data_IF_797944883751
#
_entry.id   IF_797944883751
#
_cell.length_a   1.000
_cell.length_b   1.000
_cell.length_c   1.000
_cell.angle_alpha   90.00
_cell.angle_beta   90.00
_cell.angle_gamma   90.00
#
_symmetry.space_group_name_H-M   'P 1'
#
loop_
_entity.id
_entity.type
_entity.pdbx_description
1 polymer ?
#
# COMPACT_ATOMS: atom_id res chain seq x y z
N UNK A 1 18.31 9.78 -0.45
CA UNK A 1 17.44 8.97 0.13
C UNK A 1 16.51 9.98 0.66
N UNK A 2 15.35 10.12 0.51
CA UNK A 2 14.53 10.66 1.52
C UNK A 2 14.59 9.89 2.58
N UNK A 3 13.96 10.83 3.61
CA UNK A 3 14.27 10.19 5.08
C UNK A 3 13.07 9.58 5.14
N UNK A 4 12.73 8.30 5.38
CA UNK A 4 11.32 7.60 5.55
C UNK A 4 11.78 7.47 6.87
N UNK A 5 12.15 7.93 7.93
CA UNK A 5 12.10 7.74 9.68
C UNK A 5 10.70 7.31 9.82
N UNK A 6 9.77 8.01 9.14
CA UNK A 6 8.38 7.92 9.98
C UNK A 6 7.87 6.93 9.09
N UNK A 7 7.84 6.47 7.81
CA UNK A 7 7.54 4.96 7.47
C UNK A 7 7.76 4.02 7.85
N UNK A 8 9.39 4.04 7.96
CA UNK A 8 10.17 2.71 8.99
C UNK A 8 9.17 2.60 9.81
N UNK A 9 9.80 3.79 10.89
CA UNK A 9 8.92 3.70 12.10
C UNK A 9 7.63 2.81 12.26
N UNK A 10 6.39 3.61 10.95
CA UNK A 10 4.78 2.68 11.37
C UNK A 10 4.91 0.94 10.74
N UNK A 11 6.17 0.81 9.87
CA UNK A 11 6.11 -0.05 9.07
C UNK A 11 6.24 -1.33 10.27
N UNK A 12 7.45 -0.61 11.52
CA UNK A 12 7.91 -1.56 12.32
C UNK A 12 6.66 -1.81 13.24
N UNK A 13 6.18 -0.61 13.68
CA UNK A 13 4.66 -0.82 14.60
C UNK A 13 3.69 -2.02 13.90
N UNK A 14 3.58 -1.78 12.57
CA UNK A 14 3.07 -2.77 12.15
C UNK A 14 3.35 -4.25 11.95
N UNK A 15 4.47 -4.61 12.24
CA UNK A 15 5.21 -6.00 12.24
C UNK A 15 5.59 -6.20 10.87
N UNK A 16 5.53 -5.25 10.19
CA UNK A 16 6.06 -5.42 8.58
C UNK A 16 7.78 -5.42 8.58
N UNK A 17 8.28 -6.67 8.43
CA UNK A 17 10.11 -6.51 7.98
C UNK A 17 10.43 -5.44 7.66
N UNK A 18 11.68 -4.60 8.32
CA UNK A 18 12.07 -3.49 7.62
C UNK A 18 12.65 -3.73 5.73
N UNK A 19 12.92 -4.66 5.19
CA UNK A 19 13.35 -5.23 4.19
C UNK A 19 12.30 -4.91 2.99
N UNK A 20 11.06 -5.68 3.62
CA UNK A 20 9.87 -5.19 3.08
C UNK A 20 9.41 -3.78 2.87
N UNK A 21 9.51 -2.91 3.95
CA UNK A 21 9.02 -1.63 3.72
C UNK A 21 10.28 -0.72 3.15
N UNK A 22 11.16 -0.93 2.94
CA UNK A 22 12.50 -0.44 2.48
C UNK A 22 11.79 -0.90 0.92
N UNK A 23 12.00 -1.92 0.49
CA UNK A 23 11.46 -2.09 -0.75
C UNK A 23 10.38 -1.09 -1.18
N UNK A 24 9.14 -1.42 -0.92
CA UNK A 24 7.72 -0.61 -0.99
C UNK A 24 7.89 0.96 -0.88
N UNK A 25 9.05 1.34 0.00
CA UNK A 25 9.27 3.18 0.29
C UNK A 25 9.66 2.75 -1.21
N UNK A 26 11.18 2.78 -1.67
CA UNK A 26 11.82 2.58 -2.57
C UNK A 26 10.95 2.39 -4.30
N UNK A 27 10.10 1.64 -4.29
CA UNK A 27 9.26 1.68 -5.25
C UNK A 27 8.32 2.49 -5.25
N UNK A 28 7.42 2.95 -4.27
CA UNK A 28 6.38 4.33 -4.33
C UNK A 28 6.88 5.41 -5.03
N UNK A 29 8.78 5.84 -4.13
CA UNK A 29 8.88 7.27 -4.30
C UNK A 29 10.01 7.39 -5.44
N UNK A 30 10.22 6.68 -6.05
CA UNK A 30 10.97 6.33 -6.85
C UNK A 30 10.83 5.45 -7.85
N UNK A 31 9.47 5.42 -8.50
CA UNK A 31 9.06 4.32 -9.48
C UNK A 31 9.31 3.05 -9.31
N UNK A 32 8.44 2.64 -10.32
CA UNK A 32 8.32 0.81 -10.37
C UNK A 32 8.83 0.27 -12.08
N UNK A 33 9.42 1.57 -13.24
CA UNK A 33 10.00 1.60 -14.04
C UNK A 33 10.93 0.15 -14.46
N UNK A 34 11.53 0.02 -13.03
CA UNK A 34 12.78 -1.33 -13.09
C UNK A 34 11.85 -2.76 -12.96
N UNK A 35 10.73 -2.73 -12.06
CA UNK A 35 9.60 -3.67 -11.54
C UNK A 35 8.95 -4.11 -12.66
N UNK A 36 8.85 -3.60 -13.97
CA UNK A 36 8.04 -3.64 -14.94
C UNK A 36 8.84 -3.64 -16.10
N UNK A 37 10.05 -3.42 -15.93
CA UNK A 37 10.92 -3.35 -17.62
C UNK A 37 11.22 -5.47 -17.46
N UNK A 38 10.55 -5.63 -19.06
CA UNK A 38 11.11 -6.53 -19.81
C UNK A 38 10.20 -7.81 -19.96
N UNK A 39 9.50 -8.40 -19.33
CA UNK A 39 8.71 -9.50 -19.58
C UNK A 39 7.32 -9.58 -18.95
N UNK A 40 6.27 -8.43 -18.55
CA UNK A 40 4.96 -8.66 -18.63
C UNK A 40 4.47 -8.41 -19.78
N UNK A 41 4.46 -9.45 -20.60
CA UNK A 41 2.94 -10.05 -21.80
C UNK A 41 1.51 -10.10 -21.13
N UNK A 42 1.54 -9.40 -20.00
CA UNK A 42 0.56 -9.17 -19.85
C UNK A 42 -0.24 -8.11 -20.36
N UNK A 43 -1.19 -8.27 -21.25
CA UNK A 43 -2.25 -7.25 -21.95
C UNK A 43 -2.62 -6.33 -20.58
N UNK A 44 -2.25 -5.70 -19.67
CA UNK A 44 -3.11 -4.76 -18.65
C UNK A 44 -3.25 -3.62 -19.42
N UNK A 45 -4.70 -3.10 -19.81
CA UNK A 45 -4.83 -1.93 -19.89
C UNK A 45 -3.45 -0.72 -20.26
N UNK A 46 -3.61 -0.30 -21.08
CA UNK A 46 -3.14 1.21 -21.19
C UNK A 46 -3.67 2.35 -20.40
N UNK A 47 -5.13 2.15 -20.21
CA UNK A 47 -6.03 2.93 -19.04
C UNK A 47 -5.57 3.00 -17.89
N UNK A 48 -5.16 2.06 -17.31
CA UNK A 48 -5.67 1.74 -15.96
C UNK A 48 -4.52 2.96 -15.05
N UNK A 49 -4.99 3.32 -13.36
CA UNK A 49 -4.54 4.13 -13.53
C UNK A 49 -2.75 3.57 -12.44
N UNK A 50 -2.18 4.38 -12.43
CA UNK A 50 -0.48 4.16 -12.06
C UNK A 50 -0.49 3.52 -10.65
N UNK A 51 -1.17 3.93 -9.36
CA UNK A 51 -1.48 3.41 -8.25
C UNK A 51 -2.10 2.43 -7.70
N UNK A 52 -2.88 1.58 -9.23
CA UNK A 52 -3.53 0.20 -9.07
C UNK A 52 -2.75 -0.80 -10.02
N UNK A 53 -1.68 -0.38 -10.68
CA UNK A 53 -0.56 -0.90 -11.23
C UNK A 53 0.15 -1.25 -10.18
N UNK A 54 0.84 -0.61 -9.55
CA UNK A 54 1.66 -0.56 -8.21
C UNK A 54 1.03 -1.61 -7.10
N UNK A 55 -0.37 -1.31 -6.65
CA UNK A 55 -1.15 -2.02 -5.71
C UNK A 55 -0.78 -3.52 -6.40
N UNK A 56 -1.52 -4.11 -7.50
CA UNK A 56 -0.97 -5.26 -8.44
C UNK A 56 0.45 -6.20 -8.21
N UNK A 57 1.13 -5.26 -8.61
CA UNK A 57 2.36 -5.57 -8.27
C UNK A 57 2.90 -5.83 -7.11
N UNK A 58 2.59 -5.50 -6.24
CA UNK A 58 2.83 -5.40 -4.12
C UNK A 58 1.99 -6.81 -3.86
N UNK A 59 0.62 -7.41 -4.41
CA UNK A 59 -0.15 -7.91 -4.84
C UNK A 59 0.30 -9.60 -4.84
N UNK A 60 1.15 -9.35 -6.31
CA UNK A 60 1.72 -10.50 -7.38
C UNK A 60 2.98 -10.99 -6.43
N UNK A 61 3.67 -9.33 -5.28
CA UNK A 61 5.09 -9.76 -4.65
C UNK A 61 4.34 -11.04 -3.34
N UNK A 62 3.02 -10.45 -2.93
CA UNK A 62 2.78 -11.14 -1.62
C UNK A 62 2.46 -12.55 -2.02
N UNK A 63 1.65 -12.82 -3.08
CA UNK A 63 1.21 -14.32 -3.53
C UNK A 63 2.68 -15.04 -4.04
N UNK A 64 3.84 -14.50 -4.68
CA UNK A 64 5.22 -15.01 -4.87
C UNK A 64 5.59 -15.83 -3.63
N UNK A 65 5.51 -14.41 -2.18
CA UNK A 65 6.46 -14.72 -1.09
C UNK A 65 5.75 -15.72 -0.18
N UNK A 66 4.61 -16.34 -0.77
CA UNK A 66 3.47 -17.22 -0.12
C UNK A 66 3.70 -16.96 1.88
N UNK A 67 3.70 -15.55 1.94
CA UNK A 67 3.60 -15.09 3.45
C UNK A 67 1.98 -15.17 3.75
N UNK A 68 2.08 -15.97 5.32
CA UNK A 68 0.44 -16.48 5.87
C UNK A 68 -0.48 -15.38 5.49
N UNK A 69 -0.93 -15.27 4.56
CA UNK A 69 -2.28 -14.25 4.30
C UNK A 69 -2.16 -13.23 4.79
N UNK A 70 -0.94 -12.55 5.26
CA UNK A 70 -1.00 -11.31 6.19
C UNK A 70 -0.56 -10.12 4.99
N UNK A 71 -0.37 -10.59 3.59
CA UNK A 71 -0.45 -9.16 2.15
C UNK A 71 1.00 -8.19 2.97
N UNK A 72 1.78 -8.77 3.52
CA UNK A 72 2.54 -7.36 4.15
C UNK A 72 3.18 -6.55 3.08
N UNK A 73 3.20 -6.69 1.94
CA UNK A 73 3.54 -5.66 0.84
C UNK A 73 2.88 -4.88 0.40
N UNK A 74 1.10 -5.54 0.42
CA UNK A 74 0.11 -4.92 0.39
C UNK A 74 -0.04 -3.75 1.59
N UNK A 75 0.10 -4.23 2.43
CA UNK A 75 0.12 -3.36 3.85
C UNK A 75 1.06 -2.55 4.05
N UNK A 76 2.67 -2.30 3.04
CA UNK A 76 3.23 -1.66 3.58
C UNK A 76 3.10 -0.65 2.50
N UNK A 77 2.02 -0.56 1.10
CA UNK A 77 1.52 0.10 0.41
C UNK A 77 0.67 0.99 0.97
N UNK A 78 -0.59 0.74 1.65
CA UNK A 78 -1.24 1.27 1.90
C UNK A 78 -0.64 2.40 3.29
N UNK A 79 0.01 1.86 4.02
CA UNK A 79 0.68 2.65 5.06
C UNK A 79 1.18 4.27 4.93
N UNK A 80 2.63 3.90 3.41
CA UNK A 80 3.21 4.78 3.11
C UNK A 80 2.05 5.47 2.48
N UNK A 81 0.76 5.36 1.69
CA UNK A 81 0.54 6.23 0.98
C UNK A 81 -0.68 6.66 1.94
N UNK A 82 -1.45 6.44 3.14
CA UNK A 82 -1.61 6.97 4.19
C UNK A 82 -0.74 8.25 4.84
N UNK A 83 0.33 7.82 5.34
CA UNK A 83 1.42 9.07 5.92
C UNK A 83 1.29 9.92 5.27
N UNK A 84 2.14 9.43 3.76
CA UNK A 84 1.72 10.63 3.09
C UNK A 84 0.46 11.65 2.98
N UNK A 85 -0.46 10.92 2.63
CA UNK A 85 -1.96 11.61 3.14
C UNK A 85 -2.24 12.69 4.01
N UNK A 86 -1.78 11.77 5.60
CA UNK A 86 -1.51 12.34 6.38
C UNK A 86 -0.55 13.79 6.39
N UNK A 87 0.50 13.66 5.58
CA UNK A 87 1.71 15.18 5.74
C UNK A 87 1.24 15.92 4.48
N UNK A 88 0.51 15.48 3.58
CA UNK A 88 -0.36 16.14 2.15
C UNK A 88 -1.98 17.22 3.12
N UNK A 89 -2.41 16.48 3.83
CA UNK A 89 -3.63 16.85 3.80
C UNK A 89 -4.01 18.28 5.43
N UNK A 90 -2.75 17.75 5.63
CA UNK A 90 -2.45 18.62 7.51
C UNK A 90 -4.05 18.69 8.70
N UNK A 91 -5.00 17.77 8.44
CA UNK A 91 -6.06 17.13 9.14
C UNK A 91 -4.95 16.67 10.32
N UNK A 92 -5.72 17.19 11.17
CA UNK A 92 -5.46 16.50 12.40
C UNK A 92 -5.94 15.69 12.58
N UNK A 93 -5.33 14.16 13.32
CA UNK A 93 -6.13 13.06 14.05
C UNK A 93 -7.12 12.93 14.69
N UNK A 94 -7.68 14.65 14.62
CA UNK A 94 -9.15 14.36 15.89
C UNK A 94 -10.30 13.27 15.56
N UNK A 95 -10.53 13.30 13.74
CA UNK A 95 -11.45 12.60 13.37
C UNK A 95 -10.60 12.07 12.51
N UNK A 96 -10.26 10.52 13.06
CA UNK A 96 -9.37 9.50 12.71
C UNK A 96 -10.53 8.90 11.44
N UNK A 97 -11.53 8.77 11.79
CA UNK A 97 -12.79 8.24 10.81
C UNK A 97 -12.69 8.68 9.74
N UNK A 98 -13.27 10.31 10.03
CA UNK A 98 -13.48 10.76 8.53
C UNK A 98 -12.40 11.24 7.64
N UNK A 99 -10.87 10.80 8.37
CA UNK A 99 -9.77 10.92 7.88
C UNK A 99 -9.55 9.62 6.48
N UNK A 100 -10.14 9.01 7.79
CA UNK A 100 -9.97 7.48 7.10
C UNK A 100 -10.80 7.23 5.50
N UNK A 101 -11.94 7.87 6.08
CA UNK A 101 -12.73 7.86 4.91
C UNK A 101 -12.10 8.09 3.87
N UNK A 102 -11.66 9.68 3.88
CA UNK A 102 -11.14 10.37 2.82
C UNK A 102 -9.56 10.05 2.10
N UNK A 103 -9.28 9.24 2.99
CA UNK A 103 -8.20 8.36 1.97
C UNK A 103 -8.84 6.88 1.39
N UNK A 104 -9.55 6.17 1.82
CA UNK A 104 -10.16 5.39 1.03
C UNK A 104 -10.97 5.69 -0.10
N UNK A 105 -11.58 7.18 0.22
CA UNK A 105 -12.50 7.80 -1.26
C UNK A 105 -11.46 8.26 -2.55
N UNK A 106 -10.38 8.68 -2.01
CA UNK A 106 -8.98 9.32 -2.88
C UNK A 106 -8.05 8.75 -3.44
N UNK A 107 -7.43 8.05 -2.63
CA UNK A 107 -6.15 7.31 -2.81
C UNK A 107 -6.02 5.86 -2.64
N UNK A 108 -6.86 5.19 -2.06
CA UNK A 108 -7.46 3.54 -1.43
C UNK A 108 -7.58 2.74 -2.58
N UNK A 109 -7.16 1.24 -2.90
CA UNK A 109 -8.46 0.47 -3.93
C UNK A 109 -8.70 -0.39 -2.89
N UNK A 110 -9.55 -0.28 -2.21
CA UNK A 110 -9.82 -1.50 -1.79
C UNK A 110 -10.37 -2.73 -1.85
N UNK A 111 -10.52 -3.17 -3.17
CA UNK A 111 -10.32 -4.42 -3.84
C UNK A 111 -9.96 -3.81 -5.65
N UNK A 112 -9.91 -5.13 -5.85
CA UNK A 112 -9.50 -4.92 -7.74
C UNK A 112 -9.93 -6.15 -8.50
N UNK A 113 -9.76 -6.40 -9.50
CA UNK A 113 -10.21 -7.47 -10.34
C UNK A 113 -9.01 -7.95 -10.81
N UNK A 114 -8.47 -9.54 -10.58
CA UNK A 114 -7.09 -10.35 -10.87
C UNK A 114 -7.40 -10.87 -12.20
N UNK A 115 -6.21 -10.83 -12.70
CA UNK A 115 -6.32 -11.43 -14.41
C UNK A 115 -6.78 -12.68 -14.60
N UNK A 116 -7.78 -13.56 -13.42
CA UNK A 116 -8.66 -14.46 -13.40
C UNK A 116 -10.09 -14.06 -13.52
N UNK A 117 -10.25 -12.95 -13.19
CA UNK A 117 -11.60 -12.38 -13.08
C UNK A 117 -11.83 -12.81 -11.31
N UNK A 118 -11.32 -12.90 -10.42
CA UNK A 118 -11.31 -13.02 -9.00
C UNK A 118 -11.30 -12.08 -8.73
N UNK A 119 -12.09 -11.50 -7.50
CA UNK A 119 -12.21 -10.41 -6.34
C UNK A 119 -11.38 -10.20 -5.56
N UNK A 120 -9.75 -9.49 -5.48
CA UNK A 120 -9.06 -9.45 -4.46
C UNK A 120 -9.88 -8.22 -3.39
N UNK A 121 -10.20 -8.54 -2.06
CA UNK A 121 -10.36 -7.65 -1.20
C UNK A 121 -9.10 -7.28 -0.51
N UNK A 122 -9.22 -6.27 0.37
CA UNK A 122 -8.20 -5.80 1.46
C UNK A 122 -8.65 -5.23 2.42
N UNK A 123 -9.93 -5.15 2.70
CA UNK A 123 -10.79 -4.77 4.01
C UNK A 123 -10.01 -5.21 5.38
N UNK A 124 -9.24 -6.53 5.44
CA UNK A 124 -8.51 -6.97 6.76
C UNK A 124 -7.37 -5.75 6.81
N UNK A 125 -6.43 -5.69 5.70
CA UNK A 125 -5.29 -4.87 5.75
C UNK A 125 -5.56 -3.49 6.20
N UNK A 126 -6.70 -3.07 5.62
CA UNK A 126 -7.16 -1.47 5.71
C UNK A 126 -7.66 -0.90 7.42
N UNK A 127 -8.92 -2.00 7.80
CA UNK A 127 -8.63 -2.20 9.45
C UNK A 127 -7.42 -2.10 10.07
N UNK A 128 -6.87 -3.36 10.28
CA UNK A 128 -5.78 -3.18 10.70
C UNK A 128 -4.50 -2.42 10.72
N UNK A 129 -4.91 -1.54 9.87
CA UNK A 129 -3.92 -0.23 9.44
C UNK A 129 -4.60 1.44 10.73
N UNK A 130 -6.28 1.10 10.30
CA UNK A 130 -6.57 1.90 11.11
C UNK A 130 -6.99 1.54 12.15
N UNK A 131 -6.72 0.72 13.05
CA UNK A 131 -6.46 0.01 14.71
C UNK A 131 -5.03 0.19 14.93
N UNK A 132 -3.96 0.36 14.14
CA UNK A 132 -2.72 0.51 14.55
C UNK A 132 -2.78 2.33 14.90
N UNK A 133 -3.19 3.01 13.84
CA UNK A 133 -2.76 4.25 13.95
C UNK A 133 -3.85 4.87 15.47
N UNK A 134 -5.01 3.78 15.72
CA UNK A 134 -6.21 4.48 16.48
C UNK A 134 -5.28 4.46 17.69
N UNK A 135 -4.53 3.45 18.17
CA UNK A 135 -3.74 2.48 19.24
C UNK A 135 -2.77 3.17 19.27
N UNK A 136 -1.98 3.84 18.51
CA UNK A 136 -0.78 4.51 18.66
C UNK A 136 -0.61 6.40 18.45
N UNK A 137 -1.60 6.54 18.82
CA UNK A 137 -2.52 8.09 18.76
C UNK A 137 -1.55 8.86 19.88
#
# INVERSE_FOLDING_TARGET
>A
MPNWYIHNKWTEKAGIDPLIANFVNTNLDYGTEWAFSENDETSEDIDEPISLKQLKFFYKKDVEKRYDNDFLYVKAYYLHHLLDFIKETRLTLDDLDVFFEHFLKRKAFPEFVDGNNKIIRFDKQLKEIRELIRKNR
#
